data_IF_533621575735
#
_entry.id   IF_533621575735
#
_cell.length_a   1.000
_cell.length_b   1.000
_cell.length_c   1.000
_cell.angle_alpha   90.00
_cell.angle_beta   90.00
_cell.angle_gamma   90.00
#
_symmetry.space_group_name_H-M   'P 1'
#
loop_
_entity.id
_entity.type
_entity.pdbx_description
1 polymer ?
#
# COMPACT_ATOMS: atom_id res chain seq x y z
N UNK A 1 31.98 -5.32 -2.58
CA UNK A 1 31.46 -5.96 -3.15
C UNK A 1 30.10 -6.47 -2.69
N UNK A 2 29.35 -5.41 -2.45
CA UNK A 2 28.03 -5.96 -1.49
C UNK A 2 27.18 -6.83 -2.19
N UNK A 3 27.34 -8.24 -1.61
CA UNK A 3 25.93 -9.22 -1.96
C UNK A 3 24.69 -9.13 -1.41
N UNK A 4 24.09 -8.58 -2.52
CA UNK A 4 22.89 -8.38 -2.24
C UNK A 4 22.17 -9.79 -2.18
N UNK A 5 21.80 -10.15 -0.48
CA UNK A 5 21.20 -11.18 -0.33
C UNK A 5 20.15 -11.53 -1.68
N UNK A 6 19.88 -12.50 -2.33
CA UNK A 6 18.84 -13.11 -2.76
C UNK A 6 17.54 -12.82 -2.34
N UNK A 7 16.73 -12.11 -3.03
CA UNK A 7 14.85 -12.08 -2.40
C UNK A 7 14.37 -12.46 -1.64
N UNK A 8 14.04 -12.50 -0.97
CA UNK A 8 12.67 -13.25 -0.05
C UNK A 8 11.81 -14.16 -0.70
N UNK A 9 11.49 -15.58 -0.66
CA UNK A 9 10.46 -15.66 -1.04
C UNK A 9 9.60 -16.25 -0.11
N UNK A 10 9.45 -15.68 1.47
CA UNK A 10 8.93 -16.20 2.16
C UNK A 10 8.01 -15.14 2.33
N UNK A 11 8.62 -14.08 2.63
CA UNK A 11 8.10 -12.54 3.41
C UNK A 11 8.28 -11.37 2.20
N UNK A 12 7.74 -10.46 2.90
CA UNK A 12 8.13 -8.69 1.82
C UNK A 12 8.80 -8.45 2.92
N UNK A 13 10.11 -7.58 2.62
CA UNK A 13 10.97 -7.09 2.91
C UNK A 13 10.58 -5.97 3.24
N UNK A 14 10.73 -5.07 4.55
CA UNK A 14 10.20 -3.55 4.41
C UNK A 14 11.58 -2.89 3.28
N UNK A 15 12.13 -3.44 3.55
CA UNK A 15 13.34 -2.49 2.47
C UNK A 15 13.59 -2.98 1.09
N UNK A 16 12.56 -3.67 0.68
CA UNK A 16 12.09 -3.72 -0.69
C UNK A 16 10.93 -2.77 -1.00
N UNK A 17 9.93 -2.35 -0.29
CA UNK A 17 8.80 -2.00 -0.64
C UNK A 17 9.44 -0.41 -0.37
N UNK A 18 10.16 -0.08 0.29
CA UNK A 18 11.28 1.26 0.66
C UNK A 18 12.18 1.75 -0.89
N UNK A 19 12.47 0.50 -1.14
CA UNK A 19 13.30 0.69 -2.37
C UNK A 19 12.66 0.73 -3.96
N UNK A 20 11.31 0.10 -3.74
CA UNK A 20 10.06 0.40 -4.57
C UNK A 20 9.58 2.06 -4.55
N UNK A 21 9.25 2.32 -3.42
CA UNK A 21 9.10 3.96 -3.26
C UNK A 21 10.19 4.93 -3.52
N UNK A 22 11.28 4.45 -3.38
CA UNK A 22 12.80 5.25 -3.97
C UNK A 22 12.71 5.47 -4.78
N UNK A 23 12.64 4.06 -5.68
CA UNK A 23 12.65 3.82 -7.38
C UNK A 23 11.42 5.00 -8.04
N UNK A 24 10.03 4.89 -7.42
CA UNK A 24 9.14 6.22 -8.04
C UNK A 24 9.36 7.29 -7.91
N UNK A 25 10.12 7.59 -6.21
CA UNK A 25 10.12 8.96 -6.63
C UNK A 25 9.34 9.65 -5.25
N UNK A 26 8.73 8.56 -4.35
CA UNK A 26 7.64 8.79 -3.53
C UNK A 26 8.23 9.54 -2.74
N UNK A 27 7.77 10.78 -2.35
CA UNK A 27 7.76 11.49 -1.34
C UNK A 27 7.13 11.90 -0.10
N UNK A 28 5.25 11.31 -0.37
CA UNK A 28 5.25 11.49 1.33
C UNK A 28 4.46 9.59 0.97
N UNK A 29 4.36 9.67 1.99
CA UNK A 29 3.53 8.47 2.87
C UNK A 29 2.62 8.93 3.15
N UNK A 30 0.69 8.73 2.83
CA UNK A 30 -0.57 9.49 4.09
C UNK A 30 -1.20 8.32 3.78
N UNK A 31 -1.09 7.87 5.52
CA UNK A 31 -1.02 6.70 6.29
C UNK A 31 -1.60 6.69 7.52
N UNK A 32 -2.33 5.47 8.13
CA UNK A 32 -2.75 5.46 8.88
C UNK A 32 -2.07 4.46 10.08
N UNK A 33 -1.64 4.94 11.28
CA UNK A 33 -0.35 3.94 11.90
C UNK A 33 -1.48 2.73 12.67
N UNK A 34 -1.36 1.23 12.05
CA UNK A 34 -1.88 0.49 12.25
C UNK A 34 -0.79 -1.15 12.96
N UNK A 35 -1.70 -2.06 12.93
CA UNK A 35 -0.76 -3.36 12.65
C UNK A 35 -0.48 -4.12 11.48
N UNK A 36 -0.91 -3.75 10.82
CA UNK A 36 -0.65 -4.81 8.95
C UNK A 36 0.42 -3.42 8.48
N UNK A 37 0.54 -2.33 9.12
CA UNK A 37 0.99 -1.10 8.44
C UNK A 37 2.63 -0.93 9.01
N UNK A 38 2.51 -1.57 10.14
CA UNK A 38 3.89 -0.64 11.12
C UNK A 38 4.85 -1.01 11.06
N UNK A 39 4.92 -2.42 10.58
CA UNK A 39 6.41 -3.05 10.38
C UNK A 39 7.62 -1.92 8.97
N UNK A 40 6.77 -1.53 8.71
CA UNK A 40 7.82 -0.38 7.65
C UNK A 40 8.34 0.86 8.12
N UNK A 41 7.50 1.03 9.52
CA UNK A 41 7.20 2.49 10.35
C UNK A 41 8.63 3.11 10.54
N UNK A 42 9.79 2.16 11.06
CA UNK A 42 11.05 2.82 10.96
C UNK A 42 11.98 2.92 10.17
N UNK A 43 11.51 2.43 8.82
CA UNK A 43 12.41 2.59 7.69
C UNK A 43 11.75 4.02 7.16
N UNK A 44 10.88 3.65 7.06
CA UNK A 44 9.71 4.91 6.57
C UNK A 44 10.65 6.07 7.12
N UNK A 45 10.51 6.50 8.51
CA UNK A 45 10.66 7.29 9.43
C UNK A 45 12.39 7.82 9.23
N UNK A 46 12.71 7.21 8.77
CA UNK A 46 14.08 7.43 8.26
C UNK A 46 14.59 7.85 7.46
N UNK A 47 13.87 7.64 6.24
CA UNK A 47 14.49 7.79 5.19
C UNK A 47 14.04 9.18 4.39
N UNK A 48 15.52 10.15 4.54
CA UNK A 48 15.76 11.31 4.24
C UNK A 48 15.08 11.54 2.81
N UNK A 49 14.08 12.49 3.06
CA UNK A 49 12.91 13.04 1.52
C UNK A 49 11.55 12.52 1.60
N UNK A 50 11.50 11.29 2.45
CA UNK A 50 10.05 10.92 3.01
C UNK A 50 9.28 11.26 4.08
N UNK A 51 8.21 12.18 3.18
CA UNK A 51 7.10 12.78 4.97
C UNK A 51 6.19 11.63 4.91
N UNK A 52 6.24 11.83 6.28
CA UNK A 52 4.85 10.76 6.34
C UNK A 52 3.79 11.62 7.15
N UNK A 53 3.10 11.48 6.74
CA UNK A 53 1.42 12.04 6.49
C UNK A 53 0.69 11.30 7.35
N UNK A 54 0.40 11.21 8.91
CA UNK A 54 -0.52 10.44 10.22
C UNK A 54 -1.58 10.70 9.88
N UNK A 55 -2.62 10.22 9.56
CA UNK A 55 -3.93 10.11 9.64
C UNK A 55 -4.64 9.63 10.52
N UNK A 56 -6.34 10.54 11.18
CA UNK A 56 -6.87 9.84 12.36
C UNK A 56 -8.25 8.65 11.92
N UNK A 57 -8.29 8.96 10.17
CA UNK A 57 -9.32 7.87 9.74
C UNK A 57 -8.83 7.81 7.95
N UNK A 58 -9.33 6.67 7.32
CA UNK A 58 -8.40 6.38 6.27
C UNK A 58 -8.81 7.20 5.24
N UNK A 59 -10.57 7.65 4.98
CA UNK A 59 -11.01 8.27 4.50
C UNK A 59 -10.42 9.72 3.82
N UNK A 60 -9.72 9.91 5.12
CA UNK A 60 -9.01 11.65 4.88
C UNK A 60 -7.71 11.27 4.12
N UNK A 61 -7.36 10.08 3.60
CA UNK A 61 -6.00 10.22 3.10
C UNK A 61 -6.40 9.95 2.04
N UNK A 62 -7.36 9.77 1.01
CA UNK A 62 -7.62 9.53 -0.10
C UNK A 62 -7.64 11.54 -0.44
N UNK A 63 -7.95 11.86 0.23
CA UNK A 63 -8.07 13.59 -0.10
C UNK A 63 -7.16 14.60 0.43
N UNK A 64 -6.21 14.22 1.27
CA UNK A 64 -5.51 14.61 1.51
C UNK A 64 -3.90 13.89 0.02
N UNK A 65 -3.89 12.80 -0.05
CA UNK A 65 -3.14 12.52 -1.43
C UNK A 65 -3.48 13.19 -2.44
N UNK A 66 -4.87 12.81 -2.75
CA UNK A 66 -5.24 13.81 -4.13
C UNK A 66 -4.68 15.34 -4.11
N UNK A 67 -4.68 16.16 -2.92
CA UNK A 67 -4.31 17.15 -2.66
C UNK A 67 -2.20 17.57 -3.42
N UNK A 68 -2.04 16.61 -2.73
CA UNK A 68 -0.47 16.24 -2.52
C UNK A 68 -0.17 16.36 -4.05
N UNK A 69 -0.71 15.41 -4.74
CA UNK A 69 -0.70 15.03 -6.07
C UNK A 69 -0.97 16.39 -6.96
N UNK A 70 -1.95 17.15 -6.94
CA UNK A 70 -2.57 18.18 -7.20
C UNK A 70 -1.25 19.26 -6.94
N UNK A 71 -0.82 19.49 -6.18
CA UNK A 71 0.66 19.94 -5.79
C UNK A 71 1.67 19.46 -6.10
N UNK A 72 1.83 18.60 -7.08
CA UNK A 72 3.07 18.09 -7.93
C UNK A 72 3.90 17.17 -6.80
N UNK A 73 3.45 16.53 -5.86
CA UNK A 73 4.29 15.45 -5.31
C UNK A 73 3.38 14.10 -5.61
N UNK A 74 4.33 13.66 -4.89
CA UNK A 74 4.29 11.79 -5.34
C UNK A 74 3.89 11.13 -3.96
N UNK A 75 2.35 11.09 -3.95
CA UNK A 75 2.26 10.91 -2.87
C UNK A 75 1.65 8.97 -2.79
N UNK A 76 1.67 7.83 -1.90
CA UNK A 76 1.14 6.83 -1.66
C UNK A 76 0.42 6.64 -0.41
N UNK A 77 -0.57 5.81 -0.49
CA UNK A 77 -1.55 5.86 0.71
C UNK A 77 -0.98 4.58 0.99
N UNK A 78 -0.65 4.32 1.88
CA UNK A 78 -0.77 3.06 3.34
C UNK A 78 -1.73 2.66 4.17
N UNK A 79 -2.74 1.95 4.12
CA UNK A 79 -3.67 1.09 5.02
C UNK A 79 -3.67 -0.34 5.02
N UNK A 80 -5.15 -0.58 5.71
CA UNK A 80 -5.17 -1.91 5.17
C UNK A 80 -6.17 -2.32 5.05
N UNK A 81 -7.34 -3.28 4.84
CA UNK A 81 -8.28 -3.39 4.00
C UNK A 81 -9.55 -2.87 4.36
N UNK A 82 -9.49 -2.76 5.87
CA UNK A 82 -10.55 -2.68 6.82
C UNK A 82 -11.11 -0.69 6.67
N UNK A 83 -9.92 -0.51 6.61
CA UNK A 83 -9.65 1.47 5.97
C UNK A 83 -9.90 1.40 4.79
N UNK A 84 -9.34 0.45 3.93
CA UNK A 84 -9.73 0.71 1.89
C UNK A 84 -11.65 0.47 2.13
N UNK A 85 -12.29 -0.15 3.06
CA UNK A 85 -13.57 -0.53 3.02
C UNK A 85 -14.50 0.87 3.43
N UNK A 86 -13.58 1.07 4.48
CA UNK A 86 -14.14 2.46 5.04
C UNK A 86 -14.02 3.98 4.20
N UNK A 87 -12.95 3.87 3.42
CA UNK A 87 -12.65 5.00 2.55
C UNK A 87 -13.42 4.81 1.11
N UNK A 88 -14.46 3.99 1.19
CA UNK A 88 -15.20 3.97 -0.01
C UNK A 88 -15.66 5.28 -0.89
N UNK A 89 -16.24 6.17 0.24
CA UNK A 89 -16.81 7.13 -0.66
C UNK A 89 -16.18 8.40 -0.86
N UNK A 90 -14.74 8.24 -0.08
CA UNK A 90 -13.52 9.33 -0.67
C UNK A 90 -12.82 9.19 -1.86
N UNK A 91 -12.78 7.00 -2.13
CA UNK A 91 -12.12 6.77 -3.09
C UNK A 91 -13.01 6.96 -3.87
N UNK A 92 -14.23 7.28 -4.32
CA UNK A 92 -15.03 7.28 -5.64
C UNK A 92 -14.90 8.64 -5.92
N UNK A 93 -15.07 9.91 -5.23
CA UNK A 93 -14.98 11.21 -5.27
C UNK A 93 -13.42 11.65 -5.82
N UNK A 94 -12.92 11.45 -4.67
CA UNK A 94 -11.18 12.01 -4.86
C UNK A 94 -10.17 11.21 -5.90
N UNK A 95 -10.37 10.09 -5.80
CA UNK A 95 -9.19 9.23 -6.73
C UNK A 95 -9.79 8.93 -7.85
N UNK A 96 -11.12 8.21 -8.28
CA UNK A 96 -11.61 7.76 -9.37
C UNK A 96 -12.16 9.37 -10.04
N UNK A 97 -13.21 9.76 -9.04
CA UNK A 97 -13.53 11.43 -10.18
C UNK A 97 -12.67 12.86 -10.12
N UNK A 98 -11.73 12.53 -10.24
CA UNK A 98 -10.44 13.69 -10.28
C UNK A 98 -9.45 12.87 -10.65
N UNK A 99 -9.77 11.14 -11.36
CA UNK A 99 -8.79 10.85 -12.10
C UNK A 99 -7.67 11.02 -11.33
N UNK A 100 -7.12 10.39 -10.57
CA UNK A 100 -5.16 10.67 -9.33
C UNK A 100 -4.77 9.61 -9.37
N UNK A 101 -3.85 9.31 -10.16
CA UNK A 101 -3.00 7.75 -10.45
C UNK A 101 -1.87 7.88 -9.14
N UNK A 102 -2.66 7.18 -8.06
CA UNK A 102 -1.86 6.89 -6.61
C UNK A 102 -2.30 5.30 -6.94
N UNK A 103 -0.97 4.69 -5.87
CA UNK A 103 -0.59 3.13 -5.71
C UNK A 103 -1.41 3.45 -3.90
N UNK A 104 -2.60 2.65 -3.93
CA UNK A 104 -2.99 2.33 -2.79
C UNK A 104 -1.88 0.82 -2.31
N UNK A 105 -1.59 1.02 -1.11
CA UNK A 105 -0.83 0.13 -0.48
C UNK A 105 -1.70 -0.53 0.82
N UNK A 106 -2.04 -1.73 0.66
CA UNK A 106 -3.26 -2.30 1.58
C UNK A 106 -2.29 -3.52 2.31
N UNK A 107 -2.56 -3.04 3.63
CA UNK A 107 -2.63 -4.74 4.45
C UNK A 107 -3.26 -5.60 4.61
N UNK A 108 -3.64 -6.32 4.18
CA UNK A 108 -4.97 -7.43 3.99
C UNK A 108 -4.25 -8.38 5.38
N UNK A 109 -5.36 -7.59 6.18
CA UNK A 109 -5.50 -7.96 7.42
C UNK A 109 -6.36 -9.29 7.48
N UNK A 110 -6.12 -10.68 7.67
CA UNK A 110 -7.04 -12.01 7.56
C UNK A 110 -6.52 -12.61 6.28
N UNK A 111 -5.13 -12.30 5.48
CA UNK A 111 -4.71 -13.00 4.45
C UNK A 111 -4.29 -14.32 5.20
N UNK A 112 -4.36 -15.53 3.82
CA UNK A 112 -3.95 -16.76 4.53
C UNK A 112 -3.82 -17.06 2.94
N UNK A 113 -2.46 -17.44 2.56
CA UNK A 113 -1.36 -18.52 1.46
C UNK A 113 -2.20 -19.45 1.00
N UNK A 114 -2.83 -19.76 1.95
CA UNK A 114 -4.03 -21.21 1.83
C UNK A 114 -5.27 -20.61 1.12
N UNK A 115 -5.57 -19.52 1.31
CA UNK A 115 -7.17 -18.85 0.29
C UNK A 115 -8.02 -19.03 1.77
N UNK A 116 -7.63 -19.57 2.61
CA UNK A 116 -9.22 -20.07 3.67
C UNK A 116 -8.89 -19.00 4.44
N UNK A 117 -9.91 -18.48 4.73
CA UNK A 117 -9.73 -17.09 6.06
C UNK A 117 -11.54 -17.10 6.02
N UNK A 118 -11.73 -16.70 7.54
CA UNK A 118 -12.97 -16.20 8.24
C UNK A 118 -13.08 -15.16 8.28
N UNK A 119 -12.10 -14.29 8.12
CA UNK A 119 -12.07 -13.03 8.63
C UNK A 119 -12.46 -12.19 7.46
N UNK A 120 -13.67 -11.49 7.67
CA UNK A 120 -14.47 -10.66 6.11
C UNK A 120 -13.86 -10.05 6.34
N UNK A 121 -12.59 -9.32 6.39
CA UNK A 121 -11.96 -8.33 6.03
C UNK A 121 -11.10 -8.34 4.72
N UNK A 122 -10.34 -9.79 4.91
CA UNK A 122 -10.51 -10.67 3.63
C UNK A 122 -11.17 -11.09 2.54
N UNK A 123 -12.32 -11.36 3.24
CA UNK A 123 -13.16 -11.99 2.25
C UNK A 123 -13.57 -10.63 0.63
N UNK A 124 -13.95 -9.40 1.99
CA UNK A 124 -14.59 -8.32 0.79
C UNK A 124 -13.14 -7.28 0.28
N UNK A 125 -12.27 -7.78 0.90
CA UNK A 125 -10.75 -6.97 0.04
C UNK A 125 -11.55 -6.64 -1.25
N UNK A 126 -10.86 -8.03 -2.44
CA UNK A 126 -11.27 -8.13 -3.56
C UNK A 126 -12.33 -7.51 -4.20
N UNK A 127 -13.72 -8.16 -3.38
CA UNK A 127 -14.95 -8.09 -3.94
C UNK A 127 -15.16 -6.38 -4.21
N UNK A 128 -14.74 -5.64 -3.12
CA UNK A 128 -14.93 -4.40 -2.94
C UNK A 128 -13.81 -3.59 -4.27
N UNK A 129 -12.44 -3.48 -4.11
CA UNK A 129 -11.58 -3.05 -5.61
C UNK A 129 -12.74 -3.32 -6.83
N UNK A 130 -13.50 -4.48 -7.27
CA UNK A 130 -13.53 -4.64 -8.24
C UNK A 130 -15.05 -4.37 -8.39
N UNK A 131 -16.29 -3.85 -7.17
CA UNK A 131 -16.84 -2.70 -7.41
C UNK A 131 -16.33 -1.77 -7.98
N UNK A 132 -15.22 -1.21 -7.95
CA UNK A 132 -15.06 0.19 -7.81
C UNK A 132 -14.42 -0.04 -9.23
N UNK A 133 -13.93 -0.89 -9.90
CA UNK A 133 -13.68 -1.39 -11.37
C UNK A 133 -11.44 -0.90 -11.09
N UNK A 134 -10.89 -0.81 -9.88
CA UNK A 134 -9.49 -0.88 -9.11
C UNK A 134 -9.08 -1.82 -9.54
N UNK A 135 -7.82 -2.02 -10.82
CA UNK A 135 -6.89 -2.81 -10.74
C UNK A 135 -5.89 -2.79 -9.39
N UNK A 136 -5.60 -4.59 -9.21
CA UNK A 136 -4.91 -4.92 -8.07
C UNK A 136 -3.94 -5.82 -8.63
N UNK A 137 -2.92 -6.15 -7.46
CA UNK A 137 -1.55 -6.45 -7.88
C UNK A 137 -0.89 -7.44 -6.27
N UNK A 138 -1.65 -8.92 -6.11
CA UNK A 138 -0.94 -9.41 -4.78
C UNK A 138 0.58 -9.43 -4.46
N UNK A 139 0.80 -9.02 -3.47
CA UNK A 139 2.24 -9.32 -3.20
C UNK A 139 2.63 -9.95 -1.79
N UNK A 140 3.04 -10.94 -1.80
CA UNK A 140 3.31 -11.76 -0.30
C UNK A 140 4.61 -11.91 -0.01
N UNK A 141 5.96 -11.75 -1.06
CA UNK A 141 7.18 -11.74 -0.80
C UNK A 141 8.01 -10.68 -1.39
N UNK A 142 9.65 -10.83 -0.84
CA UNK A 142 10.58 -9.73 -2.34
C UNK A 142 10.04 -10.37 -3.67
N UNK A 143 9.75 -11.71 -3.69
CA UNK A 143 10.13 -12.30 -5.39
C UNK A 143 8.45 -11.52 -5.75
N UNK A 144 7.86 -11.10 -5.58
CA UNK A 144 6.50 -10.41 -6.04
C UNK A 144 7.12 -8.69 -6.75
N UNK A 145 8.05 -8.27 -5.88
CA UNK A 145 8.54 -6.77 -5.97
C UNK A 145 8.25 -5.97 -6.83
N UNK A 146 8.71 -6.90 -8.32
CA UNK A 146 8.28 -6.46 -9.72
C UNK A 146 6.61 -6.03 -9.82
N UNK A 147 5.31 -6.93 -9.23
CA UNK A 147 3.85 -6.47 -9.06
C UNK A 147 4.12 -4.66 -8.64
N UNK A 148 5.15 -4.61 -7.24
CA UNK A 148 4.55 -2.74 -7.26
C UNK A 148 4.92 -1.62 -7.93
N UNK A 149 6.03 -2.36 -8.99
CA UNK A 149 7.08 -1.70 -9.93
C UNK A 149 5.57 -1.06 -11.14
N UNK A 150 4.60 -2.70 -11.22
CA UNK A 150 3.43 -2.53 -12.65
C UNK A 150 2.39 -1.87 -11.69
N UNK A 151 2.27 -1.68 -10.71
CA UNK A 151 1.33 -1.20 -10.51
C UNK A 151 1.38 0.45 -10.15
N UNK A 152 2.71 1.23 -9.82
CA UNK A 152 2.95 2.49 -10.43
C UNK A 152 2.60 2.45 -11.61
N UNK A 153 3.82 2.10 -12.54
CA UNK A 153 3.46 2.03 -14.15
C UNK A 153 2.45 2.10 -14.62
N UNK A 154 1.35 1.20 -14.38
CA UNK A 154 0.28 1.62 -14.23
C UNK A 154 -0.96 2.39 -14.11
N UNK A 155 -1.09 2.90 -12.92
CA UNK A 155 -1.55 4.14 -11.94
C UNK A 155 -1.66 4.96 -12.97
N UNK A 156 0.09 5.82 -12.88
CA UNK A 156 0.46 6.78 -14.05
C UNK A 156 0.02 6.87 -15.66
N UNK A 157 -0.11 5.54 -16.19
CA UNK A 157 -0.55 5.15 -17.20
C UNK A 157 -1.83 5.87 -17.71
N UNK A 158 -3.08 4.81 -16.85
CA UNK A 158 -4.49 4.83 -16.69
C UNK A 158 -5.14 5.98 -16.21
N UNK A 159 -4.30 6.79 -15.77
CA UNK A 159 -4.46 7.65 -14.82
C UNK A 159 -5.76 7.59 -13.76
N UNK A 160 -5.55 6.26 -12.89
CA UNK A 160 -6.32 5.48 -12.05
C UNK A 160 -5.48 4.99 -10.78
N UNK A 161 -6.76 5.05 -9.30
CA UNK A 161 -5.86 4.69 -8.05
C UNK A 161 -5.65 2.63 -8.77
N UNK A 162 -4.78 2.31 -8.47
CA UNK A 162 -4.08 0.88 -8.32
C UNK A 162 -3.77 0.57 -7.03
N UNK A 163 -4.61 -0.90 -6.66
CA UNK A 163 -3.99 -1.31 -5.54
C UNK A 163 -3.02 -2.18 -5.53
N UNK A 164 -1.90 -2.29 -4.56
CA UNK A 164 -0.85 -3.42 -4.06
C UNK A 164 -1.46 -4.13 -2.78
N UNK A 165 -1.53 -4.84 -3.05
CA UNK A 165 -2.21 -5.96 -2.05
C UNK A 165 -0.88 -6.71 -0.82
N UNK A 166 -0.81 -6.13 0.37
CA UNK A 166 0.30 -7.42 0.86
C UNK A 166 -0.01 -8.60 1.60
N UNK A 167 -0.36 -9.62 0.90
CA UNK A 167 -0.28 -10.59 1.90
C UNK A 167 0.48 -11.53 2.07
N UNK A 168 1.22 -10.91 3.62
CA UNK A 168 1.91 -11.82 4.14
C UNK A 168 1.45 -12.13 5.61
N UNK A 169 1.13 -13.11 5.99
CA UNK A 169 1.04 -13.59 7.44
C UNK A 169 1.34 -13.58 8.44
N UNK A 170 2.45 -12.62 8.03
CA UNK A 170 3.44 -12.67 9.61
C UNK A 170 3.95 -11.03 9.73
N UNK A 171 2.98 -10.07 8.79
CA UNK A 171 3.21 -8.92 9.25
C UNK A 171 2.50 -8.00 10.52
N UNK A 172 2.76 -7.88 11.33
CA UNK A 172 1.88 -7.15 12.36
C UNK A 172 1.80 -7.65 13.45
N UNK A 173 2.53 -8.92 13.98
CA UNK A 173 2.90 -9.88 15.00
C UNK A 173 4.33 -9.75 15.69
N UNK A 174 5.17 -10.12 14.73
CA UNK A 174 6.67 -10.50 14.99
C UNK A 174 7.56 -9.34 14.58
N UNK A 175 7.10 -8.02 14.56
CA UNK A 175 8.58 -7.22 14.34
C UNK A 175 8.48 -6.48 15.32
N UNK A 176 7.59 -6.42 16.03
CA UNK A 176 7.56 -5.61 17.94
C UNK A 176 8.67 -5.97 18.46
N UNK A 177 9.71 -7.08 18.33
CA UNK A 177 10.08 -7.84 19.44
C UNK A 177 11.48 -7.71 18.72
N UNK A 178 12.15 -7.02 18.06
CA UNK A 178 13.68 -6.85 18.16
C UNK A 178 14.17 -5.30 18.63
#
# INVERSE_FOLDING_TARGET
MNDAAAPSTTHLSPETVLAQMKKHGITHVVWLPDSETNWLYLLMKAEPGLTLVAVPREGLAMSIASGLAAGGMKPLVLIQNTGLMESGDSIRGWLLGLEVPIVLMVGVRGWTRHGVTTDTAAVYTERFLNAFNINYYLVESDADASRIDVAFSEAQKTKRPVAVLVGDEYHGFHQAAK
#
